data_IF_201324397388
#
_entry.id   IF_201324397388
#
_cell.length_a   1.000
_cell.length_b   1.000
_cell.length_c   1.000
_cell.angle_alpha   90.00
_cell.angle_beta   90.00
_cell.angle_gamma   90.00
#
_symmetry.space_group_name_H-M   'P 1'
#
loop_
_entity.id
_entity.type
_entity.pdbx_description
1 polymer ?
#
# COMPACT_ATOMS: atom_id res chain seq x y z
N UNK A 1 -41.26 -43.42 -25.49
CA UNK A 1 -41.23 -42.33 -24.46
C UNK A 1 -40.08 -42.06 -24.04
N UNK A 2 -40.02 -41.00 -24.30
CA UNK A 2 -38.61 -40.14 -24.50
C UNK A 2 -39.46 -39.16 -23.62
N UNK A 3 -38.38 -38.64 -22.39
CA UNK A 3 -38.60 -37.39 -21.21
C UNK A 3 -37.57 -36.96 -21.73
N UNK A 4 -38.07 -35.54 -22.19
CA UNK A 4 -37.39 -34.37 -22.62
C UNK A 4 -37.16 -33.31 -21.85
N UNK A 5 -36.57 -33.45 -20.82
CA UNK A 5 -36.24 -32.43 -19.16
C UNK A 5 -35.59 -31.44 -19.83
N UNK A 6 -36.38 -30.18 -20.37
CA UNK A 6 -35.39 -29.20 -20.86
C UNK A 6 -35.01 -28.59 -19.55
N UNK A 7 -33.94 -28.07 -18.85
CA UNK A 7 -33.22 -27.26 -18.40
C UNK A 7 -33.83 -25.74 -18.21
N UNK A 8 -34.13 -25.00 -17.48
CA UNK A 8 -34.97 -24.09 -17.35
C UNK A 8 -33.53 -23.10 -17.37
N UNK A 9 -33.42 -22.25 -19.11
CA UNK A 9 -32.50 -21.25 -19.53
C UNK A 9 -32.59 -19.92 -18.70
N UNK A 10 -31.90 -19.74 -17.56
CA UNK A 10 -31.72 -18.52 -17.16
C UNK A 10 -31.30 -17.67 -17.92
N UNK A 11 -32.56 -16.26 -18.32
CA UNK A 11 -31.95 -15.24 -19.07
C UNK A 11 -31.32 -14.41 -18.45
N UNK A 12 -30.03 -13.49 -18.64
CA UNK A 12 -29.19 -12.98 -17.87
C UNK A 12 -29.57 -11.74 -17.83
N UNK A 13 -30.85 -11.43 -18.12
CA UNK A 13 -31.35 -9.61 -18.02
C UNK A 13 -32.25 -9.88 -16.81
N UNK A 14 -32.32 -10.69 -15.85
CA UNK A 14 -33.68 -10.52 -14.89
C UNK A 14 -32.86 -10.45 -13.29
N UNK A 15 -31.09 -10.05 -13.11
CA UNK A 15 -30.93 -9.83 -12.03
C UNK A 15 -30.50 -8.16 -12.11
N UNK A 16 -31.63 -7.48 -12.10
CA UNK A 16 -31.41 -6.18 -12.16
C UNK A 16 -31.60 -5.86 -9.95
N UNK A 17 -30.58 -6.17 -9.45
CA UNK A 17 -30.01 -6.15 -7.87
C UNK A 17 -30.13 -3.90 -8.30
N UNK A 18 -31.03 -3.72 -7.72
CA UNK A 18 -30.90 -2.05 -7.28
C UNK A 18 -30.05 -1.93 -6.40
N UNK A 19 -28.58 -0.98 -7.07
CA UNK A 19 -27.84 -0.88 -6.38
C UNK A 19 -28.26 0.66 -5.70
N UNK A 20 -29.21 0.08 -4.58
CA UNK A 20 -29.55 1.49 -3.82
C UNK A 20 -27.71 2.10 -3.53
N UNK A 21 -27.30 3.45 -3.86
CA UNK A 21 -25.67 4.09 -3.84
C UNK A 21 -25.93 4.68 -2.23
N UNK A 22 -26.00 4.03 -1.29
CA UNK A 22 -26.18 4.72 -0.24
C UNK A 22 -25.23 5.86 -0.28
N UNK A 23 -25.52 7.34 0.04
CA UNK A 23 -24.48 8.17 0.17
C UNK A 23 -23.23 8.27 0.49
N UNK A 24 -22.11 8.09 0.31
CA UNK A 24 -21.10 7.91 0.46
C UNK A 24 -20.96 8.83 1.45
N UNK A 25 -20.55 8.76 3.05
CA UNK A 25 -20.23 9.93 3.97
C UNK A 25 -19.47 10.88 3.49
N UNK A 26 -20.59 12.46 4.06
CA UNK A 26 -19.49 13.42 3.21
C UNK A 26 -18.19 13.43 4.70
N UNK A 27 -17.23 13.00 4.08
CA UNK A 27 -15.84 13.27 4.79
C UNK A 27 -15.81 14.26 5.49
N UNK A 28 -15.39 15.05 6.60
CA UNK A 28 -15.51 16.35 7.41
C UNK A 28 -14.58 17.17 6.41
N UNK A 29 -14.79 18.20 6.02
CA UNK A 29 -13.46 19.28 4.76
C UNK A 29 -12.61 19.70 5.82
N UNK A 30 -11.55 18.81 6.39
CA UNK A 30 -10.06 19.56 6.67
C UNK A 30 -9.87 21.04 6.41
N UNK A 31 -9.42 21.93 7.15
CA UNK A 31 -9.05 22.82 6.54
C UNK A 31 -7.32 22.98 6.46
N UNK A 32 -6.97 24.14 6.12
CA UNK A 32 -5.74 24.25 5.26
C UNK A 32 -4.74 23.87 6.25
N UNK A 33 -4.80 24.00 7.37
CA UNK A 33 -4.25 23.51 8.70
C UNK A 33 -3.76 22.34 8.44
N UNK A 34 -5.16 21.33 9.19
CA UNK A 34 -5.24 20.01 8.92
C UNK A 34 -4.70 19.31 7.68
N UNK A 35 -4.78 20.01 6.24
CA UNK A 35 -4.16 19.57 5.13
C UNK A 35 -2.38 19.45 5.57
N UNK A 36 -2.05 20.46 5.83
CA UNK A 36 -0.87 21.04 5.89
C UNK A 36 -0.11 19.57 7.59
N UNK A 37 -1.18 19.60 8.36
CA UNK A 37 -0.32 18.49 9.15
C UNK A 37 -0.84 16.79 9.05
N UNK A 38 -1.69 16.23 7.46
CA UNK A 38 -1.81 15.29 7.10
C UNK A 38 -0.59 15.32 6.42
N UNK A 39 -0.43 16.35 5.30
CA UNK A 39 0.74 16.26 4.79
C UNK A 39 2.14 16.25 5.30
N UNK A 40 2.67 16.49 6.49
CA UNK A 40 3.53 16.10 7.39
C UNK A 40 3.52 14.97 8.26
N UNK A 41 2.37 14.23 8.39
CA UNK A 41 2.26 12.91 8.95
C UNK A 41 2.85 12.34 7.88
N UNK A 42 2.49 12.09 6.40
CA UNK A 42 2.90 11.37 5.73
C UNK A 42 3.89 11.14 5.40
N UNK A 43 5.06 12.60 4.88
CA UNK A 43 6.59 12.54 4.95
C UNK A 43 6.88 11.91 6.33
N UNK A 44 6.84 11.62 7.44
CA UNK A 44 6.56 11.43 8.59
C UNK A 44 6.74 9.79 8.17
N UNK A 45 5.76 9.00 7.85
CA UNK A 45 5.43 7.56 7.37
C UNK A 45 6.37 7.11 6.40
N UNK A 46 6.41 8.19 6.04
CA UNK A 46 7.28 7.76 4.02
C UNK A 46 8.19 8.95 4.38
N UNK A 47 9.43 8.38 4.69
CA UNK A 47 10.33 10.19 4.73
C UNK A 47 11.48 9.20 3.35
N UNK A 48 11.27 9.70 2.73
CA UNK A 48 11.87 9.75 0.92
C UNK A 48 12.13 11.04 0.72
N UNK A 49 14.01 11.31 0.92
CA UNK A 49 14.28 12.34 0.85
C UNK A 49 14.36 13.21 -0.27
N UNK A 50 14.33 12.33 -0.96
CA UNK A 50 14.17 12.66 -2.72
C UNK A 50 13.04 12.46 -3.60
N UNK A 51 11.88 12.44 -2.82
CA UNK A 51 10.43 13.04 -2.96
C UNK A 51 9.78 14.76 -2.39
N UNK A 52 9.43 14.88 -3.64
CA UNK A 52 9.05 16.53 -3.51
C UNK A 52 7.81 16.66 -2.82
N UNK A 53 7.02 17.88 -2.48
CA UNK A 53 6.01 18.14 -1.51
C UNK A 53 4.72 17.26 -2.55
N UNK A 54 4.82 17.54 -3.98
CA UNK A 54 3.54 16.89 -5.02
C UNK A 54 2.99 15.47 -4.55
N UNK A 55 3.56 14.46 -4.95
CA UNK A 55 2.87 13.35 -4.66
C UNK A 55 2.23 13.37 -3.00
N UNK A 56 3.18 13.95 -1.61
CA UNK A 56 2.15 13.98 -0.48
C UNK A 56 0.73 14.85 -0.77
N UNK A 57 1.23 15.63 -1.59
CA UNK A 57 -0.28 16.71 -1.35
C UNK A 57 -1.22 15.72 -2.28
N UNK A 58 -1.04 15.36 -3.02
CA UNK A 58 -1.83 14.23 -4.01
C UNK A 58 -3.03 13.14 -3.05
N UNK A 59 -1.60 12.49 -1.99
CA UNK A 59 -1.64 11.51 -1.33
C UNK A 59 -2.94 11.70 -0.48
N UNK A 60 -2.16 12.95 0.74
CA UNK A 60 -3.23 13.47 1.02
C UNK A 60 -4.46 13.86 1.13
N UNK A 61 -4.63 14.29 -0.56
CA UNK A 61 -6.22 14.44 -0.62
C UNK A 61 -7.08 13.18 -1.11
N UNK A 62 -6.47 11.98 -0.99
CA UNK A 62 -7.06 10.89 -1.36
C UNK A 62 -7.23 10.24 0.06
N UNK A 63 -6.64 10.77 0.99
CA UNK A 63 -6.36 9.87 2.39
C UNK A 63 -7.68 10.95 2.96
N UNK A 64 -7.68 11.95 2.55
CA UNK A 64 -8.31 13.43 3.46
C UNK A 64 -10.60 12.66 3.01
N UNK A 65 -10.37 12.00 2.00
CA UNK A 65 -11.89 11.88 1.57
C UNK A 65 -11.95 9.54 1.80
N UNK A 66 -10.74 8.82 1.57
CA UNK A 66 -10.98 7.48 1.91
C UNK A 66 -10.94 6.71 2.92
N UNK A 67 -9.79 7.48 4.22
CA UNK A 67 -9.54 6.78 4.87
C UNK A 67 -11.02 6.80 5.80
N UNK A 68 -11.12 5.59 6.26
CA UNK A 68 -12.46 5.59 7.17
C UNK A 68 -12.02 5.73 8.65
N UNK A 69 -11.56 6.99 9.18
CA UNK A 69 -11.52 7.81 10.25
C UNK A 69 -11.93 9.20 10.41
N UNK A 70 -11.94 9.23 11.82
CA UNK A 70 -12.51 11.24 12.29
C UNK A 70 -10.77 11.94 11.74
N UNK A 71 -10.58 11.83 10.54
CA UNK A 71 -9.18 12.57 10.50
C UNK A 71 -8.99 14.01 11.04
N UNK A 72 -10.31 14.80 11.19
CA UNK A 72 -10.01 16.02 12.13
C UNK A 72 -10.06 16.15 13.45
N UNK A 73 -10.36 15.18 14.10
CA UNK A 73 -10.32 14.75 15.47
C UNK A 73 -8.53 14.44 15.96
N UNK A 74 -8.31 13.48 14.89
CA UNK A 74 -7.17 12.74 14.87
C UNK A 74 -5.57 13.66 14.66
N UNK A 75 -5.58 14.64 13.69
CA UNK A 75 -4.74 15.78 13.68
C UNK A 75 -4.68 16.59 14.58
N UNK A 76 -6.01 16.81 15.47
CA UNK A 76 -6.15 17.65 16.45
C UNK A 76 -5.46 16.87 17.55
N UNK A 77 -5.66 15.88 17.97
CA UNK A 77 -4.78 15.21 18.75
C UNK A 77 -3.30 14.88 18.55
N UNK A 78 -2.99 14.85 17.16
CA UNK A 78 -1.63 14.89 17.01
C UNK A 78 -0.87 16.03 17.24
N UNK A 79 -1.03 17.33 16.88
CA UNK A 79 -0.61 18.45 17.42
C UNK A 79 -1.14 18.88 18.59
N UNK A 80 -1.93 18.38 19.68
CA UNK A 80 -1.93 17.97 20.81
C UNK A 80 -0.56 17.55 21.42
N UNK A 81 -0.31 16.02 20.90
CA UNK A 81 0.62 15.08 21.35
C UNK A 81 2.27 15.94 21.15
N UNK A 82 2.53 16.51 19.75
CA UNK A 82 3.64 17.47 19.68
C UNK A 82 3.65 18.53 20.03
N UNK A 83 2.53 19.24 21.23
CA UNK A 83 2.93 20.26 21.86
C UNK A 83 2.42 21.27 21.71
N UNK A 84 1.75 21.45 20.72
CA UNK A 84 0.90 22.29 19.65
C UNK A 84 0.76 22.42 18.25
N UNK A 85 1.70 22.25 17.41
CA UNK A 85 1.85 22.02 16.40
C UNK A 85 2.71 20.70 16.01
N UNK A 86 1.94 19.72 15.21
CA UNK A 86 2.46 18.94 14.83
C UNK A 86 3.45 18.87 13.86
N UNK A 87 3.21 20.06 12.46
CA UNK A 87 4.05 20.44 11.38
C UNK A 87 5.21 21.22 11.67
N UNK A 88 4.96 22.13 12.85
CA UNK A 88 6.37 22.37 13.09
C UNK A 88 7.40 21.95 14.42
N UNK A 89 6.54 20.78 14.52
CA UNK A 89 7.35 19.87 15.56
C UNK A 89 9.33 19.32 15.15
N UNK A 90 10.28 18.74 15.84
CA UNK A 90 11.22 18.33 15.32
C UNK A 90 11.09 17.13 14.84
N UNK A 91 11.13 16.50 13.82
CA UNK A 91 11.58 15.43 12.71
C UNK A 91 11.94 13.83 14.04
N UNK A 92 12.53 14.23 15.16
CA UNK A 92 12.73 13.04 16.36
C UNK A 92 12.11 12.70 17.15
N UNK A 93 11.14 13.60 17.09
CA UNK A 93 9.77 13.97 18.32
C UNK A 93 8.60 12.96 17.45
N UNK A 94 8.69 13.66 16.10
CA UNK A 94 7.48 13.14 15.30
C UNK A 94 7.56 11.78 15.08
N UNK A 95 8.75 11.07 14.66
CA UNK A 95 8.77 9.55 14.63
C UNK A 95 8.95 8.90 15.57
N UNK A 96 8.99 9.82 16.69
CA UNK A 96 8.63 8.32 17.97
C UNK A 96 7.25 8.34 17.96
N UNK A 97 6.59 9.29 17.70
CA UNK A 97 4.93 9.54 18.22
C UNK A 97 4.72 8.83 17.14
N UNK A 98 4.53 8.79 15.66
CA UNK A 98 4.42 7.97 14.55
C UNK A 98 4.20 6.45 15.32
N UNK A 99 6.08 6.19 15.43
CA UNK A 99 6.01 4.88 16.12
C UNK A 99 5.15 4.19 17.33
N UNK A 100 5.02 5.29 18.26
CA UNK A 100 4.18 4.81 18.88
C UNK A 100 2.73 4.85 19.00
N UNK A 101 2.56 5.28 17.92
CA UNK A 101 1.19 5.05 17.41
C UNK A 101 0.88 4.26 16.47
N UNK A 102 1.71 3.16 16.00
CA UNK A 102 1.30 2.79 14.89
C UNK A 102 0.55 1.82 14.82
N UNK A 103 -0.13 0.98 15.93
CA UNK A 103 -1.40 0.04 16.18
C UNK A 103 -3.16 1.07 16.45
N UNK A 104 -2.40 2.36 16.40
CA UNK A 104 -3.79 3.47 16.50
C UNK A 104 -4.38 3.18 14.90
N UNK A 105 -6.00 3.28 15.30
CA UNK A 105 -6.65 2.63 14.02
C UNK A 105 -7.06 3.67 13.16
N UNK A 106 -6.71 5.24 13.33
CA UNK A 106 -6.69 6.03 12.71
C UNK A 106 -5.16 6.06 11.80
N UNK A 107 -4.20 6.33 12.53
CA UNK A 107 -3.07 5.97 12.08
C UNK A 107 -2.92 4.33 10.97
N UNK A 108 -3.48 3.29 11.39
CA UNK A 108 -3.41 2.29 10.44
C UNK A 108 -4.34 2.70 9.14
N UNK A 109 -5.79 3.11 9.57
CA UNK A 109 -6.73 3.68 8.11
C UNK A 109 -5.87 4.62 7.50
N UNK A 110 -5.05 5.17 7.54
CA UNK A 110 -4.81 6.68 7.03
C UNK A 110 -3.12 5.84 6.32
N UNK A 111 -2.09 4.96 6.66
CA UNK A 111 -1.31 3.78 6.30
C UNK A 111 -2.06 3.36 5.23
N UNK A 112 -3.13 2.59 5.21
CA UNK A 112 -3.79 1.36 4.59
C UNK A 112 -4.10 1.99 2.80
N UNK A 113 -4.37 3.48 2.99
CA UNK A 113 -4.73 4.08 1.73
C UNK A 113 -3.23 4.71 1.30
N UNK A 114 -2.69 5.54 1.70
CA UNK A 114 -1.18 6.10 1.92
C UNK A 114 -0.25 5.63 0.88
N UNK A 115 -0.55 4.04 1.28
CA UNK A 115 0.91 3.28 1.00
C UNK A 115 0.33 3.06 -0.10
N UNK A 116 -0.71 2.57 -0.80
CA UNK A 116 -0.76 2.46 -2.56
C UNK A 116 -1.13 3.64 -2.98
N UNK A 117 -1.66 4.67 -2.57
CA UNK A 117 -1.64 5.88 -3.32
C UNK A 117 -0.23 6.66 -3.78
N UNK A 118 0.21 6.52 -2.61
CA UNK A 118 1.91 7.65 -2.59
C UNK A 118 2.83 6.43 -3.52
N UNK A 119 2.65 4.97 -3.48
CA UNK A 119 3.44 4.42 -4.47
C UNK A 119 2.99 4.06 -5.80
N UNK A 120 1.56 4.45 -6.07
CA UNK A 120 0.87 4.58 -7.63
C UNK A 120 0.80 5.82 -8.06
N UNK A 121 1.70 7.12 -7.85
CA UNK A 121 1.95 7.94 -8.25
C UNK A 121 2.99 7.84 -9.32
N UNK A 122 2.70 8.45 -10.44
CA UNK A 122 3.53 8.30 -11.48
C UNK A 122 4.56 9.54 -11.76
N UNK A 123 5.13 10.59 -10.69
CA UNK A 123 5.85 11.37 -10.37
C UNK A 123 7.12 10.28 -9.42
N UNK A 124 6.28 9.58 -8.04
CA UNK A 124 7.26 8.66 -7.35
C UNK A 124 7.81 7.50 -8.47
N UNK A 125 7.22 7.27 -9.21
CA UNK A 125 7.71 6.23 -10.42
C UNK A 125 8.68 6.20 -10.98
N UNK A 126 8.37 7.86 -11.23
CA UNK A 126 9.60 8.59 -11.94
C UNK A 126 11.27 8.70 -11.49
N UNK A 127 10.68 9.10 -10.50
CA UNK A 127 11.87 9.36 -9.49
C UNK A 127 12.65 8.14 -8.91
N UNK A 128 12.07 6.82 -8.76
CA UNK A 128 12.36 5.52 -8.65
C UNK A 128 12.97 4.97 -9.40
N UNK A 129 12.81 4.87 -10.25
CA UNK A 129 13.20 4.51 -11.86
C UNK A 129 12.10 3.45 -12.09
N UNK A 130 11.30 3.14 -11.80
CA UNK A 130 9.73 2.42 -12.23
C UNK A 130 9.08 2.94 -13.68
N UNK A 131 9.16 1.66 -14.42
CA UNK A 131 8.63 1.93 -15.31
C UNK A 131 7.46 1.55 -16.04
N UNK A 132 6.34 0.93 -14.50
CA UNK A 132 5.36 0.58 -14.58
C UNK A 132 5.23 -0.76 -14.90
N UNK A 133 4.07 -1.38 -15.10
CA UNK A 133 3.81 -2.83 -15.75
C UNK A 133 4.52 -2.73 -17.01
N UNK A 134 4.84 -4.49 -16.92
CA UNK A 134 5.45 -5.09 -18.27
C UNK A 134 4.34 -5.79 -18.74
N UNK A 135 3.47 -5.56 -18.25
CA UNK A 135 2.08 -6.80 -18.75
C UNK A 135 1.81 -6.39 -20.63
N UNK A 136 1.51 -5.00 -20.79
CA UNK A 136 1.19 -4.46 -22.17
C UNK A 136 2.47 -4.61 -22.92
N UNK A 137 3.47 -4.56 -22.58
CA UNK A 137 4.73 -4.47 -22.96
C UNK A 137 5.70 -6.32 -23.38
N UNK A 138 4.55 -7.54 -23.06
CA UNK A 138 4.71 -8.58 -23.79
C UNK A 138 5.21 -9.17 -22.09
N UNK A 139 5.34 -8.56 -21.44
CA UNK A 139 5.80 -9.31 -20.06
C UNK A 139 7.51 -8.91 -19.69
N UNK A 140 8.03 -9.75 -18.91
CA UNK A 140 9.41 -9.62 -18.75
C UNK A 140 10.55 -10.57 -19.75
N UNK A 141 10.00 -10.76 -20.30
CA UNK A 141 10.80 -12.18 -21.29
C UNK A 141 11.90 -11.42 -22.30
N UNK A 142 12.04 -10.22 -22.05
CA UNK A 142 13.37 -9.65 -22.79
C UNK A 142 13.82 -8.52 -21.26
N UNK A 143 13.27 -8.00 -20.47
CA UNK A 143 13.60 -6.99 -19.70
C UNK A 143 13.57 -7.64 -18.16
N UNK A 144 14.20 -6.72 -17.81
CA UNK A 144 15.19 -7.21 -16.48
C UNK A 144 15.86 -8.07 -16.09
N UNK A 145 16.78 -9.13 -16.95
CA UNK A 145 17.57 -10.18 -17.17
C UNK A 145 18.83 -9.17 -17.02
N UNK A 146 19.24 -8.01 -17.31
CA UNK A 146 21.07 -7.75 -17.38
C UNK A 146 21.12 -6.19 -16.56
N UNK A 147 19.74 -6.25 -15.50
CA UNK A 147 19.71 -5.50 -14.58
C UNK A 147 21.07 -5.36 -13.33
N UNK A 148 21.54 -6.45 -13.33
CA UNK A 148 22.79 -7.39 -12.43
C UNK A 148 23.80 -6.78 -13.06
N UNK A 149 24.17 -6.22 -13.95
CA UNK A 149 25.63 -5.70 -14.33
C UNK A 149 26.86 -5.93 -13.62
N UNK A 150 26.67 -5.28 -12.10
CA UNK A 150 27.27 -4.87 -10.70
C UNK A 150 28.09 -5.98 -10.32
N UNK A 151 27.00 -7.15 -10.58
CA UNK A 151 27.52 -8.65 -9.85
C UNK A 151 29.22 -8.81 -11.16
N UNK A 152 29.56 -9.35 -10.12
CA UNK A 152 31.03 -10.37 -10.52
C UNK A 152 30.89 -11.63 -11.72
N UNK A 153 31.38 -11.64 -12.49
CA UNK A 153 30.96 -12.71 -13.60
C UNK A 153 32.25 -13.83 -13.15
N UNK A 154 32.33 -15.23 -13.05
CA UNK A 154 30.25 -15.86 -13.44
C UNK A 154 30.28 -15.32 -11.82
N UNK A 155 28.63 -15.20 -12.14
CA UNK A 155 27.49 -14.91 -11.12
C UNK A 155 27.55 -16.02 -10.43
N UNK A 156 27.40 -17.01 -11.04
CA UNK A 156 27.08 -18.64 -10.42
C UNK A 156 28.27 -19.60 -11.06
N UNK A 157 28.43 -20.04 -10.26
CA UNK A 157 29.73 -21.22 -10.87
C UNK A 157 28.50 -22.10 -10.91
N UNK A 158 28.17 -23.46 -11.73
CA UNK A 158 27.30 -24.15 -12.23
C UNK A 158 28.23 -25.66 -11.49
N UNK A 159 27.65 -26.54 -10.48
CA UNK A 159 27.88 -27.50 -10.18
C UNK A 159 27.69 -28.58 -10.86
N UNK A 160 28.86 -29.00 -11.35
CA UNK A 160 29.20 -30.17 -12.23
C UNK A 160 29.17 -31.51 -11.69
N UNK A 161 28.83 -31.26 -10.73
CA UNK A 161 28.80 -33.00 -9.71
C UNK A 161 27.43 -33.35 -9.86
N UNK A 162 27.70 -34.83 -9.30
CA UNK A 162 26.17 -35.45 -8.99
C UNK A 162 25.33 -34.55 -8.49
N UNK A 163 24.01 -34.83 -9.07
CA UNK A 163 22.79 -34.22 -7.72
C UNK A 163 22.69 -34.34 -6.42
N UNK A 164 23.12 -33.18 -5.68
CA UNK A 164 23.02 -33.79 -4.32
C UNK A 164 21.75 -33.82 -3.76
N UNK A 165 20.69 -34.93 -3.56
CA UNK A 165 19.76 -35.13 -3.03
C UNK A 165 19.60 -35.32 -1.56
N UNK A 166 19.64 -34.51 -0.30
CA UNK A 166 19.45 -34.70 0.91
C UNK A 166 18.32 -35.40 1.01
N UNK A 167 17.95 -36.48 1.85
CA UNK A 167 16.88 -36.33 2.54
C UNK A 167 16.91 -35.69 3.57
N UNK A 168 16.36 -34.18 4.19
CA UNK A 168 16.03 -34.14 4.87
C UNK A 168 15.01 -34.78 6.20
N UNK A 169 15.26 -35.58 6.98
CA UNK A 169 14.96 -35.83 8.18
C UNK A 169 13.39 -35.11 8.65
N UNK A 170 12.33 -35.90 8.43
CA UNK A 170 11.05 -34.73 8.58
C UNK A 170 11.19 -34.52 10.23
N UNK A 171 11.06 -33.42 10.86
CA UNK A 171 11.23 -33.72 11.82
C UNK A 171 9.77 -34.13 12.92
N UNK A 172 10.08 -35.50 14.12
CA UNK A 172 9.07 -35.49 14.19
C UNK A 172 8.62 -34.31 15.60
N UNK A 173 7.17 -34.55 14.95
CA UNK A 173 6.13 -33.84 15.83
C UNK A 173 6.69 -34.31 17.46
N UNK A 174 6.48 -33.60 18.61
CA UNK A 174 6.72 -33.32 19.52
C UNK A 174 5.26 -34.53 20.19
N UNK A 175 5.59 -35.68 20.78
CA UNK A 175 4.15 -36.46 21.31
C UNK A 175 3.61 -35.62 22.29
N UNK A 176 2.43 -35.32 21.83
CA UNK A 176 1.24 -34.66 23.11
C UNK A 176 1.11 -35.99 24.15
N UNK A 177 1.71 -35.63 25.15
CA UNK A 177 1.38 -36.55 26.44
C UNK A 177 0.19 -35.95 27.25
#
# INVERSE_FOLDING_TARGET
MSDDEREPKIQPDEIQVPREEAPAPESPALDKDQMGTLVRLLKVMYPHHQFPDGPYQRCAEIVRVSAQADLSAELARLDSLAGGSFRDADDTLLRQLVDGLGQDDAIVAVHSVAVNVLYDDHEVWTILGYEGSSFDEGGYIDRGFNDLDWLPEPRITEYEGQGRVENVPLAQSPGGN
#
